data_IF_959069744099
#
_entry.id   IF_959069744099
#
_cell.length_a   1.000
_cell.length_b   1.000
_cell.length_c   1.000
_cell.angle_alpha   90.00
_cell.angle_beta   90.00
_cell.angle_gamma   90.00
#
_symmetry.space_group_name_H-M   'P 1'
#
loop_
_entity.id
_entity.type
_entity.pdbx_description
1 polymer ?
#
# COMPACT_ATOMS: atom_id res chain seq x y z
N UNK A 1 11.29 -13.70 20.75
CA UNK A 1 12.55 -12.89 20.23
C UNK A 1 12.51 -11.67 21.31
N UNK A 2 13.16 -10.68 21.70
CA UNK A 2 13.42 -9.58 22.05
C UNK A 2 13.49 -8.18 21.09
N UNK A 3 13.22 -7.52 21.67
CA UNK A 3 12.85 -5.69 20.33
C UNK A 3 13.43 -4.72 21.37
N UNK A 4 14.06 -3.97 21.26
CA UNK A 4 14.85 -2.56 21.73
C UNK A 4 14.46 -2.15 20.64
N UNK A 5 13.02 -1.07 21.66
CA UNK A 5 12.61 0.17 21.21
C UNK A 5 13.29 1.56 21.05
N UNK A 6 14.08 2.16 20.58
CA UNK A 6 14.36 3.60 21.03
C UNK A 6 13.54 4.99 20.45
N UNK A 7 12.38 5.16 20.91
CA UNK A 7 12.24 6.05 20.65
C UNK A 7 12.55 7.56 20.30
N UNK A 8 12.72 8.29 19.84
CA UNK A 8 13.35 9.57 19.57
C UNK A 8 11.92 10.35 19.68
N UNK A 9 12.14 11.60 20.13
CA UNK A 9 10.98 12.31 20.75
C UNK A 9 10.62 13.27 19.73
N UNK A 10 9.71 12.55 19.34
CA UNK A 10 8.50 13.99 18.42
C UNK A 10 7.79 14.82 19.36
N UNK A 11 7.66 16.08 19.12
CA UNK A 11 6.84 17.03 19.46
C UNK A 11 5.46 16.60 19.89
N UNK A 12 4.92 15.49 19.23
CA UNK A 12 3.59 14.85 19.23
C UNK A 12 2.99 14.05 20.25
N UNK A 13 3.94 13.15 21.10
CA UNK A 13 3.72 12.34 22.20
C UNK A 13 5.10 11.99 23.46
N UNK A 14 4.33 13.06 24.47
CA UNK A 14 5.37 13.03 25.35
C UNK A 14 5.64 11.72 26.33
N UNK A 15 4.23 11.08 26.23
CA UNK A 15 4.52 9.95 27.38
C UNK A 15 4.85 8.59 26.51
N UNK A 16 5.60 8.57 25.47
CA UNK A 16 6.06 7.17 24.73
C UNK A 16 7.52 6.85 25.85
N UNK A 17 7.51 6.74 26.41
CA UNK A 17 8.81 5.95 26.79
C UNK A 17 10.48 6.34 25.76
N UNK A 18 10.85 6.64 26.36
CA UNK A 18 13.11 6.88 25.52
C UNK A 18 13.39 5.40 24.86
N UNK A 19 12.54 4.20 25.74
CA UNK A 19 13.40 2.95 25.40
C UNK A 19 12.35 2.28 25.95
N UNK A 20 12.45 1.08 25.40
CA UNK A 20 11.40 0.10 25.43
C UNK A 20 11.70 -1.19 24.72
N UNK A 21 12.49 -2.24 26.42
CA UNK A 21 12.73 -3.45 26.06
C UNK A 21 11.79 -4.19 26.39
N UNK A 22 11.10 -5.33 25.57
CA UNK A 22 10.00 -5.96 25.54
C UNK A 22 10.51 -7.77 24.91
N UNK A 23 10.24 -9.05 25.64
CA UNK A 23 10.23 -9.95 25.13
C UNK A 23 8.67 -10.20 25.02
N UNK A 24 8.77 -11.05 22.72
CA UNK A 24 7.61 -10.64 22.33
C UNK A 24 7.44 -12.21 22.15
N UNK A 25 5.87 -12.55 21.60
CA UNK A 25 5.10 -13.97 20.94
C UNK A 25 4.60 -13.04 19.73
N UNK A 26 4.80 -13.92 18.76
CA UNK A 26 4.57 -13.25 17.21
C UNK A 26 4.43 -14.70 16.44
N UNK A 27 2.72 -14.69 16.41
CA UNK A 27 2.02 -16.15 15.90
C UNK A 27 1.87 -15.50 14.70
N UNK A 28 2.31 -15.90 13.24
CA UNK A 28 1.94 -15.07 11.82
C UNK A 28 1.52 -15.95 11.23
N UNK A 29 -0.14 -16.02 10.53
CA UNK A 29 -0.59 -17.03 9.45
C UNK A 29 -0.60 -15.96 8.50
N UNK A 30 0.19 -16.39 7.04
CA UNK A 30 0.22 -16.32 5.75
C UNK A 30 -0.73 -16.80 4.99
N UNK A 31 -1.54 -16.45 4.18
CA UNK A 31 -2.23 -17.33 2.83
C UNK A 31 -1.94 -16.49 1.49
N UNK A 32 -1.44 -17.15 0.45
CA UNK A 32 -1.31 -16.78 -0.49
C UNK A 32 -1.84 -17.32 -2.03
N UNK A 33 -3.10 -16.74 -2.80
CA UNK A 33 -3.86 -17.41 -3.53
C UNK A 33 -2.66 -16.55 -4.71
N UNK A 34 -2.79 -17.00 -5.90
CA UNK A 34 -1.83 -16.67 -7.20
C UNK A 34 -2.45 -17.32 -8.17
N UNK A 35 -3.25 -16.45 -9.48
CA UNK A 35 -3.80 -17.52 -10.24
C UNK A 35 -3.41 -16.42 -11.26
N UNK A 36 -2.32 -15.83 -11.60
CA UNK A 36 -1.97 -14.39 -12.65
C UNK A 36 -1.47 -14.88 -13.41
N UNK A 37 -2.00 -14.93 -14.63
CA UNK A 37 -0.99 -15.38 -15.57
C UNK A 37 -0.22 -13.94 -16.30
N UNK A 38 1.08 -14.22 -16.13
CA UNK A 38 2.16 -13.12 -16.54
C UNK A 38 2.64 -13.26 -18.23
N UNK A 39 2.33 -12.52 -18.99
CA UNK A 39 2.52 -12.21 -20.34
C UNK A 39 3.46 -10.86 -20.87
N UNK A 40 4.47 -10.47 -20.60
CA UNK A 40 5.34 -9.68 -20.52
C UNK A 40 4.80 -8.18 -20.34
N UNK A 41 3.94 -7.53 -20.89
CA UNK A 41 3.03 -6.48 -20.34
C UNK A 41 1.98 -6.63 -19.96
N UNK A 42 0.98 -7.77 -20.31
CA UNK A 42 0.08 -7.78 -19.94
C UNK A 42 -0.15 -8.84 -18.72
N UNK A 43 -0.81 -8.60 -18.03
CA UNK A 43 -1.57 -9.50 -16.94
C UNK A 43 -3.19 -10.18 -16.89
N UNK A 44 -3.21 -11.19 -16.89
CA UNK A 44 -4.38 -11.36 -16.37
C UNK A 44 -4.72 -12.65 -15.29
N UNK A 45 -5.80 -12.13 -14.74
CA UNK A 45 -5.97 -13.10 -13.11
C UNK A 45 -6.38 -12.17 -11.84
N UNK A 46 -6.29 -12.95 -10.94
CA UNK A 46 -6.28 -12.35 -9.30
C UNK A 46 -5.52 -13.02 -8.84
N UNK A 47 -4.86 -12.33 -7.71
CA UNK A 47 -4.19 -12.84 -6.28
C UNK A 47 -4.55 -11.93 -5.12
N UNK A 48 -4.52 -12.96 -4.22
CA UNK A 48 -4.75 -12.50 -2.67
C UNK A 48 -3.78 -12.67 -1.83
N UNK A 49 -3.23 -11.86 -0.96
CA UNK A 49 -2.23 -12.08 0.19
C UNK A 49 -3.08 -11.77 1.44
N UNK A 50 -3.49 -12.85 2.13
CA UNK A 50 -3.63 -12.97 3.63
C UNK A 50 -2.76 -12.62 4.77
N UNK A 51 -2.86 -11.65 5.56
CA UNK A 51 -1.45 -11.59 6.79
C UNK A 51 -2.22 -11.35 7.88
N UNK A 52 -2.18 -12.25 8.89
CA UNK A 52 -2.59 -12.27 9.93
C UNK A 52 -2.00 -12.34 10.80
N UNK A 53 -1.55 -11.64 11.89
CA UNK A 53 -0.76 -11.63 12.73
C UNK A 53 -1.30 -11.27 14.64
N UNK A 54 -1.24 -12.02 15.57
CA UNK A 54 -0.84 -12.29 16.50
C UNK A 54 0.16 -11.54 17.77
N UNK A 55 0.51 -10.59 18.11
CA UNK A 55 1.51 -10.37 18.98
C UNK A 55 0.99 -10.21 20.41
N UNK A 56 1.71 -10.89 21.29
CA UNK A 56 1.28 -10.56 22.91
C UNK A 56 3.14 -10.47 23.64
N UNK A 57 3.05 -10.35 24.78
CA UNK A 57 4.39 -9.91 25.39
C UNK A 57 4.10 -11.41 26.61
N UNK A 58 4.99 -11.67 27.14
CA UNK A 58 5.47 -12.46 27.90
C UNK A 58 4.95 -12.09 29.18
N UNK A 59 5.82 -11.33 29.47
CA UNK A 59 5.63 -10.39 30.54
C UNK A 59 4.25 -9.52 31.24
N UNK A 60 3.82 -9.39 30.06
CA UNK A 60 2.49 -8.54 29.90
C UNK A 60 2.82 -6.94 30.29
N UNK A 61 4.14 -7.05 29.54
CA UNK A 61 4.44 -5.47 29.84
C UNK A 61 3.82 -4.66 28.69
N UNK A 62 3.37 -5.03 27.77
CA UNK A 62 2.66 -4.61 26.30
C UNK A 62 0.84 -5.31 26.25
N UNK A 63 0.12 -4.93 26.23
CA UNK A 63 -0.98 -5.45 26.12
C UNK A 63 -1.22 -6.50 24.72
N UNK A 64 -1.85 -7.63 24.77
CA UNK A 64 -1.60 -8.06 23.41
C UNK A 64 -2.93 -8.04 22.06
N UNK A 65 -2.35 -7.74 21.27
CA UNK A 65 -3.01 -7.05 20.24
C UNK A 65 -3.25 -8.15 18.88
N UNK A 66 -3.49 -7.95 17.71
CA UNK A 66 -3.88 -8.74 16.45
C UNK A 66 -3.64 -7.48 15.57
N UNK A 67 -3.39 -8.13 14.14
CA UNK A 67 -2.89 -6.99 13.07
C UNK A 67 -3.67 -8.08 11.83
N UNK A 68 -4.30 -7.88 11.21
CA UNK A 68 -4.50 -8.63 9.73
C UNK A 68 -4.71 -7.78 8.49
N UNK A 69 -4.12 -7.59 7.62
CA UNK A 69 -4.26 -7.17 6.69
C UNK A 69 -3.98 -8.25 4.68
N UNK A 70 -5.23 -7.68 4.23
CA UNK A 70 -5.36 -8.23 2.50
C UNK A 70 -5.29 -7.79 1.25
N UNK A 71 -4.62 -8.29 0.45
CA UNK A 71 -4.21 -7.69 -0.84
C UNK A 71 -4.39 -8.39 -2.26
N UNK A 72 -5.76 -7.92 -2.35
CA UNK A 72 -6.07 -8.31 -3.29
C UNK A 72 -5.75 -7.54 -4.75
N UNK A 73 -5.55 -8.33 -5.96
CA UNK A 73 -5.11 -8.15 -6.79
C UNK A 73 -5.83 -8.56 -8.23
N UNK A 74 -6.44 -7.94 -8.98
CA UNK A 74 -7.58 -8.30 -10.35
C UNK A 74 -6.47 -7.67 -11.41
N UNK A 75 -6.50 -8.36 -12.71
CA UNK A 75 -5.81 -8.12 -13.73
C UNK A 75 -6.67 -8.48 -14.87
N UNK A 76 -6.74 -7.71 -15.62
CA UNK A 76 -7.66 -8.07 -17.31
C UNK A 76 -7.06 -7.76 -18.36
N UNK A 77 -6.78 -8.09 -19.52
CA UNK A 77 -6.66 -7.93 -20.54
C UNK A 77 -7.69 -7.28 -21.20
N UNK A 78 -7.53 -5.82 -22.12
CA UNK A 78 -8.48 -5.30 -22.36
C UNK A 78 -8.20 -4.58 -24.10
N UNK A 79 -8.79 -5.61 -25.00
CA UNK A 79 -8.10 -5.48 -26.46
C UNK A 79 -6.93 -6.05 -26.84
N UNK A 80 -6.06 -5.78 -27.92
CA UNK A 80 -4.96 -6.07 -28.23
C UNK A 80 -3.75 -5.74 -27.63
N UNK A 81 -4.24 -4.13 -27.03
CA UNK A 81 -3.02 -3.25 -26.21
C UNK A 81 -3.31 -2.59 -24.73
N UNK A 82 -4.39 -3.21 -24.36
CA UNK A 82 -4.64 -2.79 -23.06
C UNK A 82 -4.81 -3.89 -22.17
N UNK A 83 -4.28 -3.24 -21.40
CA UNK A 83 -4.67 -3.87 -19.58
C UNK A 83 -5.10 -3.68 -18.36
N UNK A 84 -6.02 -3.83 -17.86
CA UNK A 84 -6.25 -3.30 -16.71
C UNK A 84 -6.12 -3.70 -15.92
N UNK A 85 -5.80 -3.06 -13.81
CA UNK A 85 -5.16 -3.59 -13.24
C UNK A 85 -5.70 -2.86 -11.94
N UNK A 86 -6.13 -3.57 -10.93
CA UNK A 86 -6.83 -3.15 -9.83
C UNK A 86 -6.44 -3.75 -8.52
N UNK A 87 -6.05 -2.95 -7.32
CA UNK A 87 -5.93 -3.90 -6.20
C UNK A 87 -6.55 -2.90 -4.97
N UNK A 88 -6.67 -3.65 -4.18
CA UNK A 88 -7.55 -3.74 -3.08
C UNK A 88 -7.13 -3.78 -1.90
N UNK A 89 -6.53 -3.01 -1.08
CA UNK A 89 -5.95 -3.53 0.08
C UNK A 89 -6.74 -3.28 1.31
N UNK A 90 -6.96 -4.07 2.02
CA UNK A 90 -7.78 -3.89 3.79
C UNK A 90 -6.83 -4.15 4.67
N UNK A 91 -6.82 -3.76 5.73
CA UNK A 91 -6.11 -3.70 7.00
C UNK A 91 -6.87 -3.24 8.15
N UNK A 92 -6.55 -3.99 9.18
CA UNK A 92 -7.34 -3.71 10.50
C UNK A 92 -6.24 -4.28 11.74
N UNK A 93 -6.31 -3.50 12.56
CA UNK A 93 -5.98 -4.06 13.71
C UNK A 93 -6.88 -3.88 15.13
N UNK A 94 -5.98 -4.49 16.15
CA UNK A 94 -6.96 -4.06 17.37
C UNK A 94 -6.67 -2.36 17.58
N UNK A 95 -7.36 -1.48 17.88
CA UNK A 95 -7.69 -0.45 17.81
C UNK A 95 -6.99 0.57 19.43
N UNK A 96 -7.21 -0.26 20.42
CA UNK A 96 -7.36 0.22 21.68
C UNK A 96 -5.71 -0.71 22.17
N UNK A 97 -5.72 -1.73 22.06
CA UNK A 97 -4.53 -2.45 22.11
C UNK A 97 -2.93 -2.53 21.63
N UNK A 98 -3.72 -1.85 20.45
CA UNK A 98 -2.50 -1.13 19.14
C UNK A 98 -1.52 -0.66 20.06
N UNK A 99 0.08 -0.31 20.04
CA UNK A 99 0.66 0.86 20.74
C UNK A 99 1.03 1.83 19.49
N UNK A 100 0.81 1.43 18.29
CA UNK A 100 1.37 2.35 17.15
C UNK A 100 0.44 2.08 16.50
N UNK A 101 0.05 2.98 15.35
CA UNK A 101 -0.33 2.90 14.16
C UNK A 101 0.17 2.25 12.88
N UNK A 102 -0.10 0.90 12.69
CA UNK A 102 0.56 -0.28 11.78
C UNK A 102 0.76 -0.21 10.18
N UNK A 103 -0.26 0.65 10.03
CA UNK A 103 -0.62 0.97 8.67
C UNK A 103 -0.46 2.26 8.32
N UNK A 104 0.07 2.67 6.76
CA UNK A 104 0.40 3.83 6.05
C UNK A 104 -0.28 3.71 5.19
N UNK A 105 -0.66 5.22 4.52
CA UNK A 105 -1.37 5.90 3.61
C UNK A 105 -0.46 6.38 3.60
N UNK A 106 0.63 6.49 2.17
CA UNK A 106 2.17 6.72 1.55
C UNK A 106 1.87 6.82 0.28
N UNK A 107 3.28 7.27 -0.16
CA UNK A 107 3.34 7.15 -1.98
C UNK A 107 4.42 6.23 -2.18
N UNK A 108 4.65 5.38 -1.31
CA UNK A 108 5.39 3.94 -1.62
C UNK A 108 4.79 2.93 -1.83
N UNK A 109 4.16 2.48 -1.62
CA UNK A 109 3.12 1.61 -1.86
C UNK A 109 1.89 1.49 -2.21
N UNK A 110 1.16 2.59 -1.62
CA UNK A 110 -0.33 2.95 -1.36
C UNK A 110 -1.00 3.94 -2.27
N UNK A 111 -0.34 5.37 -2.57
CA UNK A 111 -1.09 6.13 -3.19
C UNK A 111 -0.12 7.09 -4.01
N UNK A 112 0.05 7.50 -5.22
CA UNK A 112 0.64 7.56 -5.95
C UNK A 112 1.04 9.19 -6.31
N UNK A 113 1.82 10.22 -5.66
CA UNK A 113 1.27 11.71 -5.41
C UNK A 113 0.91 12.16 -4.46
N UNK A 114 1.10 11.53 -3.25
CA UNK A 114 0.87 12.23 -2.38
C UNK A 114 2.10 12.85 -1.42
N UNK A 115 3.20 12.85 -2.00
CA UNK A 115 4.04 13.41 -2.03
C UNK A 115 4.73 13.03 -0.63
N UNK A 116 5.33 13.58 0.51
CA UNK A 116 6.01 13.05 1.90
C UNK A 116 4.73 13.15 2.84
N UNK A 117 3.95 13.15 2.48
CA UNK A 117 2.64 13.05 3.33
C UNK A 117 2.53 11.35 3.87
N UNK A 118 2.76 11.21 5.00
CA UNK A 118 1.98 9.67 5.97
C UNK A 118 1.06 9.76 6.96
N UNK A 119 0.03 9.65 6.18
CA UNK A 119 -1.13 9.52 7.30
C UNK A 119 -0.98 7.66 8.16
N UNK A 120 -1.37 7.53 8.99
CA UNK A 120 -1.25 6.43 9.55
C UNK A 120 -2.16 6.17 10.42
N UNK A 121 -2.67 4.91 11.10
CA UNK A 121 -3.81 4.38 11.37
C UNK A 121 -3.41 2.90 11.58
N UNK A 122 -4.84 2.70 12.93
CA UNK A 122 -4.98 1.34 12.98
C UNK A 122 -6.13 0.39 12.32
N UNK A 123 -6.22 1.18 11.11
CA UNK A 123 -6.67 0.53 9.91
C UNK A 123 -6.84 1.22 8.76
N UNK A 124 -6.94 0.78 7.71
CA UNK A 124 -6.52 1.22 6.41
C UNK A 124 -7.21 0.40 5.14
N UNK A 125 -7.57 1.45 4.51
CA UNK A 125 -8.64 1.13 2.94
C UNK A 125 -8.11 1.36 1.96
N UNK A 126 -6.64 1.05 1.09
CA UNK A 126 -6.52 1.45 -0.02
C UNK A 126 -6.75 0.66 -1.63
N UNK A 127 -7.41 1.52 -2.28
CA UNK A 127 -7.85 1.09 -3.71
C UNK A 127 -6.98 2.14 -4.89
N UNK A 128 -6.62 1.09 -5.81
CA UNK A 128 -5.54 1.78 -6.68
C UNK A 128 -6.61 1.19 -7.83
N UNK A 129 -6.60 1.78 -9.19
CA UNK A 129 -6.80 0.89 -10.44
C UNK A 129 -6.36 1.68 -11.43
N UNK A 130 -5.82 1.26 -12.73
CA UNK A 130 -5.51 1.66 -13.51
C UNK A 130 -5.47 1.04 -14.92
N UNK A 131 -5.73 1.82 -15.67
CA UNK A 131 -5.75 1.22 -17.17
C UNK A 131 -4.26 1.35 -17.94
N UNK A 132 -3.71 0.42 -18.18
CA UNK A 132 -2.54 0.65 -19.12
C UNK A 132 -2.55 0.20 -20.64
N UNK A 133 -1.75 1.41 -21.48
CA UNK A 133 -2.35 0.85 -23.13
C UNK A 133 -0.54 0.85 -23.46
N UNK A 134 -0.50 -0.07 -24.56
CA UNK A 134 0.69 -0.12 -25.09
C UNK A 134 0.88 0.92 -26.40
N UNK A 135 1.78 1.66 -26.37
CA UNK A 135 2.22 2.44 -27.05
C UNK A 135 2.79 2.11 -28.55
N UNK A 136 4.05 1.48 -27.82
CA UNK A 136 4.67 1.41 -28.32
C UNK A 136 4.97 -0.69 -28.67
N UNK A 137 5.83 -1.72 -29.36
CA UNK A 137 5.72 -2.93 -28.92
C UNK A 137 6.84 -3.04 -30.37
N UNK A 138 8.30 -3.02 -29.63
CA UNK A 138 9.40 -4.12 -30.25
C UNK A 138 10.11 -5.08 -29.68
N UNK A 139 10.98 -5.51 -30.87
CA UNK A 139 11.43 -6.78 -30.11
C UNK A 139 12.52 -7.10 -29.25
N UNK A 140 12.50 -5.32 -28.90
CA UNK A 140 13.72 -5.14 -27.39
C UNK A 140 12.60 -4.31 -26.06
N UNK A 141 12.09 -3.70 -26.70
CA UNK A 141 11.58 -2.51 -25.60
C UNK A 141 9.66 -2.48 -26.04
N UNK A 142 9.12 -2.24 -24.94
CA UNK A 142 7.96 -1.77 -24.98
C UNK A 142 7.81 -0.76 -24.34
N UNK A 143 6.78 0.28 -24.97
CA UNK A 143 6.25 1.86 -24.19
C UNK A 143 4.83 1.64 -23.81
N UNK A 144 4.42 1.87 -22.48
CA UNK A 144 2.98 1.88 -22.22
C UNK A 144 3.04 3.44 -22.08
N UNK A 145 1.82 3.64 -22.02
CA UNK A 145 0.80 4.93 -21.35
C UNK A 145 0.25 4.17 -20.15
N UNK A 146 0.59 5.03 -18.76
CA UNK A 146 -1.19 4.52 -18.03
C UNK A 146 -2.18 5.79 -17.41
N UNK A 147 -3.47 5.65 -16.93
CA UNK A 147 -4.13 6.94 -16.43
C UNK A 147 -4.78 5.69 -15.17
N UNK A 148 -4.49 6.36 -14.06
CA UNK A 148 -4.82 5.64 -12.90
C UNK A 148 -5.58 6.74 -11.99
N UNK A 149 -6.57 5.82 -10.75
CA UNK A 149 -7.03 6.25 -9.59
C UNK A 149 -6.23 5.56 -8.51
N UNK A 150 -5.95 6.38 -7.62
CA UNK A 150 -5.62 6.12 -6.14
C UNK A 150 -6.28 6.69 -5.10
N UNK A 151 -7.00 5.10 -4.21
CA UNK A 151 -7.26 6.32 -3.11
C UNK A 151 -7.46 5.74 -1.92
N UNK A 152 -6.88 6.23 -0.70
CA UNK A 152 -6.74 5.62 0.29
C UNK A 152 -8.03 6.32 1.62
N UNK A 153 -8.07 5.58 2.80
CA UNK A 153 -8.49 6.05 3.92
C UNK A 153 -7.96 5.30 5.21
N UNK A 154 -8.32 6.02 6.34
CA UNK A 154 -7.41 5.33 7.15
C UNK A 154 -8.61 5.31 8.63
N UNK A 155 -8.46 4.66 9.74
CA UNK A 155 -9.17 4.84 11.12
C UNK A 155 -7.81 5.21 12.29
N UNK A 156 -8.28 5.94 12.69
CA UNK A 156 -7.52 6.72 14.07
C UNK A 156 -6.84 6.14 15.03
N UNK A 157 -5.72 6.10 15.80
CA UNK A 157 -5.84 5.65 16.88
C UNK A 157 -7.02 5.67 17.94
N UNK A 158 -7.58 4.62 18.40
CA UNK A 158 -8.86 4.87 19.44
C UNK A 158 -10.11 5.59 18.71
N UNK A 159 -9.97 6.07 17.48
CA UNK A 159 -11.83 6.01 16.36
C UNK A 159 -12.19 4.91 16.36
N UNK A 160 -13.21 5.28 15.66
CA UNK A 160 -14.21 4.03 15.02
C UNK A 160 -14.64 4.20 13.34
N UNK A 161 -14.91 3.04 12.61
CA UNK A 161 -15.40 3.02 11.44
C UNK A 161 -15.76 4.08 10.87
N UNK A 162 -16.51 4.96 11.27
CA UNK A 162 -16.69 6.08 11.22
C UNK A 162 -15.51 7.23 10.27
N UNK A 163 -14.49 7.26 10.75
CA UNK A 163 -13.30 7.62 10.41
C UNK A 163 -13.12 7.06 9.14
N UNK A 164 -13.34 6.24 8.02
CA UNK A 164 -13.09 5.59 6.81
C UNK A 164 -14.00 6.72 6.09
N UNK A 165 -14.72 7.05 6.42
CA UNK A 165 -16.07 8.40 6.00
C UNK A 165 -15.56 9.62 6.30
N UNK A 166 -14.47 10.44 6.80
CA UNK A 166 -14.93 11.25 7.60
C UNK A 166 -13.41 12.46 5.97
N UNK A 167 -13.90 13.09 5.74
CA UNK A 167 -13.28 13.86 4.55
C UNK A 167 -11.93 13.87 5.02
N UNK A 168 -11.17 14.12 6.41
CA UNK A 168 -10.32 14.42 6.47
C UNK A 168 -8.72 13.05 6.48
N UNK A 169 -9.98 12.08 6.55
CA UNK A 169 -8.41 10.30 6.56
C UNK A 169 -9.11 9.92 5.37
N UNK A 170 -9.90 10.83 4.16
CA UNK A 170 -9.59 10.16 2.62
C UNK A 170 -8.93 11.23 1.83
N UNK A 171 -8.03 10.04 1.21
CA UNK A 171 -7.17 10.61 -0.21
C UNK A 171 -7.25 10.09 -1.42
N UNK A 172 -7.91 11.37 -2.65
CA UNK A 172 -7.98 10.42 -3.87
C UNK A 172 -7.10 11.46 -4.96
N UNK A 173 -6.45 10.38 -5.18
CA UNK A 173 -5.35 11.08 -6.58
C UNK A 173 -5.34 10.15 -7.55
N UNK A 174 -5.94 11.01 -8.94
CA UNK A 174 -6.41 10.66 -9.88
C UNK A 174 -4.66 10.81 -10.93
N UNK A 175 -4.42 9.97 -11.73
CA UNK A 175 -2.83 10.37 -12.31
C UNK A 175 -2.84 10.27 -14.10
N UNK A 176 -1.59 10.03 -14.35
CA UNK A 176 -0.99 9.37 -15.24
C UNK A 176 0.29 9.12 -15.35
N UNK A 177 0.62 8.22 -16.15
CA UNK A 177 2.20 7.37 -16.30
C UNK A 177 2.74 6.87 -17.30
N UNK A 178 4.27 7.07 -17.75
CA UNK A 178 4.69 6.40 -18.43
C UNK A 178 5.44 4.88 -17.91
N UNK A 179 5.25 3.57 -18.71
CA UNK A 179 6.16 2.43 -18.36
C UNK A 179 7.18 2.52 -19.44
N UNK A 180 8.34 1.82 -19.81
CA UNK A 180 9.55 1.27 -20.07
C UNK A 180 9.43 0.03 -19.82
N UNK A 181 9.52 -0.90 -20.73
CA UNK A 181 10.04 -2.41 -19.96
C UNK A 181 11.10 -2.85 -21.40
N UNK A 182 12.11 -3.11 -20.74
CA UNK A 182 12.67 -3.68 -21.53
C UNK A 182 13.11 -5.18 -21.62
N UNK A 183 12.73 -6.07 -22.84
CA UNK A 183 12.50 -7.07 -23.37
C UNK A 183 13.37 -7.94 -23.05
N UNK A 184 14.59 -7.87 -22.71
CA UNK A 184 16.31 -8.71 -22.95
C UNK A 184 16.49 -8.75 -21.33
N UNK A 185 15.95 -7.43 -20.68
CA UNK A 185 16.56 -7.88 -19.53
C UNK A 185 14.68 -8.65 -18.44
N UNK A 186 15.28 -9.57 -17.37
CA UNK A 186 14.17 -9.64 -16.29
C UNK A 186 13.87 -8.58 -15.81
N UNK A 187 12.57 -8.66 -15.47
CA UNK A 187 12.14 -7.27 -14.76
C UNK A 187 11.92 -6.09 -14.56
N UNK A 188 12.77 -5.59 -15.81
CA UNK A 188 13.11 -4.17 -15.94
C UNK A 188 12.01 -3.48 -16.59
N UNK A 189 11.29 -2.87 -15.91
CA UNK A 189 9.98 -2.18 -15.96
C UNK A 189 10.66 -0.64 -15.40
N UNK A 190 10.39 0.28 -15.94
CA UNK A 190 10.60 1.93 -15.31
C UNK A 190 9.87 2.87 -15.77
N UNK A 191 9.15 2.70 -14.65
CA UNK A 191 7.95 3.72 -14.50
C UNK A 191 8.26 5.57 -13.92
N UNK A 192 7.64 5.94 -14.61
CA UNK A 192 7.41 7.70 -14.07
C UNK A 192 5.53 8.03 -14.74
N UNK A 193 4.93 8.08 -13.01
CA UNK A 193 3.87 8.67 -12.58
C UNK A 193 3.56 9.99 -11.81
N UNK A 194 2.01 10.63 -12.45
CA UNK A 194 2.26 11.99 -11.96
C UNK A 194 0.78 12.04 -10.98
N UNK A 195 0.78 12.11 -9.86
CA UNK A 195 -0.88 12.32 -9.48
C UNK A 195 -1.25 13.45 -8.89
N UNK A 196 -2.38 13.64 -8.73
CA UNK A 196 -3.05 15.19 -8.43
C UNK A 196 -3.88 14.83 -7.36
N UNK A 197 -4.10 15.17 -5.93
CA UNK A 197 -4.89 14.92 -5.27
C UNK A 197 -6.18 16.43 -5.33
N UNK A 198 -7.07 15.47 -5.46
CA UNK A 198 -8.08 16.05 -5.82
C UNK A 198 -9.34 16.19 -3.93
N UNK A 199 -8.67 15.80 -3.25
CA UNK A 199 -9.29 15.95 -1.52
C UNK A 199 -8.48 17.25 -0.77
N UNK A 200 -9.04 16.94 0.37
CA UNK A 200 -8.70 17.96 1.01
C UNK A 200 -7.05 17.98 1.17
N UNK A 201 -6.52 18.92 1.28
CA UNK A 201 -5.30 18.91 1.69
C UNK A 201 -4.46 18.08 0.43
N UNK A 202 -4.91 17.95 -0.37
CA UNK A 202 -4.29 17.33 -1.76
C UNK A 202 -3.36 17.76 -1.79
N UNK A 203 -2.27 16.89 -1.88
CA UNK A 203 -0.91 17.53 -2.65
C UNK A 203 -0.45 16.93 -4.32
N UNK A 204 0.55 17.07 -4.67
CA UNK A 204 1.07 16.35 -6.35
C UNK A 204 2.08 16.22 -6.43
N UNK A 205 2.24 15.25 -7.18
CA UNK A 205 3.91 14.55 -7.14
C UNK A 205 4.11 13.73 -8.24
N UNK A 206 5.57 13.54 -8.90
CA UNK A 206 5.60 12.61 -9.43
C UNK A 206 6.37 11.35 -9.07
N UNK A 207 6.21 10.51 -8.81
CA UNK A 207 6.66 8.84 -8.65
C UNK A 207 7.57 8.23 -9.90
N UNK A 208 8.57 7.97 -9.30
CA UNK A 208 9.48 7.04 -9.96
C UNK A 208 9.84 5.79 -9.50
N UNK A 209 9.65 4.65 -10.24
CA UNK A 209 9.83 3.37 -10.15
C UNK A 209 10.42 2.25 -10.47
N UNK A 210 10.79 1.13 -10.13
CA UNK A 210 11.41 -0.17 -10.88
C UNK A 210 10.30 -1.36 -10.67
N UNK A 211 9.91 -1.80 -12.00
CA UNK A 211 8.91 -2.80 -11.93
C UNK A 211 7.31 -2.37 -11.73
N UNK A 212 6.28 -3.39 -11.66
CA UNK A 212 5.16 -2.51 -11.64
C UNK A 212 4.75 -2.12 -10.36
N UNK A 213 3.19 -1.26 -10.47
CA UNK A 213 3.22 -0.53 -8.69
C UNK A 213 2.37 -1.46 -7.94
N UNK A 214 1.17 -2.49 -8.74
CA UNK A 214 0.94 -3.83 -7.84
C UNK A 214 0.98 -4.84 -9.23
#
# INVERSE_FOLDING_TARGET
>A
FTEDYNYLFGATNPVVPQALIVDKHLYKFIYNFDNVNYHYQYLSGFKSSLNLQYVGSSDGSLPDFWIGFNDFSYYRRVGEKGNWASRLRLGLASNVDTPFAPFTVDNNLNIRGVGNTIDRGTGAIVFNTEYRHTLIDKDWFVLQTNIFLDGGSWRNPGGNFDDFSDNQNIRIYPGVGLRFMHKRIFNAIFRIDYGYGITKDGDRGIVFGIGQYF
#
